data_IF_391250189809
#
_entry.id   IF_391250189809
#
_cell.length_a   1.000
_cell.length_b   1.000
_cell.length_c   1.000
_cell.angle_alpha   90.00
_cell.angle_beta   90.00
_cell.angle_gamma   90.00
#
_symmetry.space_group_name_H-M   'P 1'
#
loop_
_entity.id
_entity.type
_entity.pdbx_description
1 polymer ?
#
# COMPACT_ATOMS: atom_id res chain seq x y z
N UNK A 1 -8.51 3.54 13.18
CA UNK A 1 -9.59 4.30 11.65
C UNK A 1 -10.77 2.88 11.63
N UNK A 2 -11.59 2.88 11.38
CA UNK A 2 -13.05 1.81 11.04
C UNK A 2 -12.67 1.60 9.30
N UNK A 3 -12.27 0.18 9.15
CA UNK A 3 -12.04 -0.45 7.84
C UNK A 3 -13.46 -0.28 7.26
N UNK A 4 -13.62 -0.15 5.93
CA UNK A 4 -14.62 -0.17 5.09
C UNK A 4 -15.42 -1.93 5.24
N UNK A 5 -16.44 -2.71 5.33
CA UNK A 5 -16.65 -3.83 5.16
C UNK A 5 -18.09 -3.65 4.07
N UNK A 6 -17.86 -4.43 2.88
CA UNK A 6 -18.60 -4.97 2.18
C UNK A 6 -18.95 -5.87 2.16
N UNK A 7 -20.35 -5.90 1.32
CA UNK A 7 -21.39 -6.96 1.43
C UNK A 7 -20.72 -7.94 0.20
N UNK A 8 -21.57 -9.45 0.51
CA UNK A 8 -20.87 -10.22 -0.75
C UNK A 8 -21.59 -9.51 -1.97
N UNK A 9 -22.40 -9.09 -2.36
CA UNK A 9 -23.32 -8.16 -3.92
C UNK A 9 -22.01 -7.11 -4.19
N UNK A 10 -21.42 -6.65 -3.08
CA UNK A 10 -20.63 -5.71 -3.68
C UNK A 10 -19.43 -6.24 -4.05
N UNK A 11 -18.82 -7.22 -3.06
CA UNK A 11 -17.69 -7.99 -3.00
C UNK A 11 -17.43 -8.46 -4.38
N UNK A 12 -18.32 -9.06 -4.84
CA UNK A 12 -18.46 -9.93 -6.14
C UNK A 12 -18.30 -9.05 -7.23
N UNK A 13 -18.84 -7.54 -7.17
CA UNK A 13 -18.52 -7.08 -8.45
C UNK A 13 -17.00 -6.04 -8.45
N UNK A 14 -16.20 -6.30 -7.29
CA UNK A 14 -15.09 -5.59 -7.23
C UNK A 14 -14.00 -6.71 -7.54
N UNK A 15 -14.58 -8.03 -7.09
CA UNK A 15 -13.75 -9.23 -7.47
C UNK A 15 -14.01 -9.95 -8.79
N UNK A 16 -14.63 -9.69 -9.41
CA UNK A 16 -15.07 -10.11 -10.48
C UNK A 16 -15.29 -11.49 -10.71
N UNK A 17 -15.87 -11.92 -9.33
CA UNK A 17 -16.45 -13.55 -9.32
C UNK A 17 -17.88 -13.69 -9.04
N UNK A 18 -18.46 -14.86 -8.67
CA UNK A 18 -19.48 -14.62 -8.26
C UNK A 18 -19.89 -14.97 -6.76
N UNK A 19 -20.84 -15.01 -6.07
CA UNK A 19 -21.57 -14.80 -4.86
C UNK A 19 -21.10 -15.95 -3.73
N UNK A 20 -20.95 -17.26 -4.86
CA UNK A 20 -20.66 -18.82 -4.68
C UNK A 20 -19.32 -18.44 -4.84
N UNK A 21 -18.49 -18.75 -5.70
CA UNK A 21 -17.31 -18.81 -5.88
C UNK A 21 -16.40 -18.11 -4.29
N UNK A 22 -17.39 -16.95 -3.77
CA UNK A 22 -16.54 -15.69 -2.35
C UNK A 22 -16.97 -16.85 -1.34
N UNK A 23 -18.44 -17.61 -1.19
CA UNK A 23 -18.48 -18.22 -0.34
C UNK A 23 -18.05 -20.01 -0.30
N UNK A 24 -17.68 -20.39 -1.00
CA UNK A 24 -16.57 -21.43 -1.62
C UNK A 24 -15.00 -21.13 -0.74
N UNK A 25 -14.97 -19.89 -0.76
CA UNK A 25 -13.48 -19.90 -0.76
C UNK A 25 -13.50 -19.24 0.52
N UNK A 26 -14.41 -18.99 1.70
CA UNK A 26 -14.63 -18.55 3.13
C UNK A 26 -15.22 -19.87 3.52
N UNK A 27 -15.64 -20.88 2.97
CA UNK A 27 -15.66 -21.92 3.82
C UNK A 27 -14.00 -22.92 3.61
N UNK A 28 -13.49 -22.76 2.67
CA UNK A 28 -12.07 -23.18 2.25
C UNK A 28 -10.95 -22.58 3.11
N UNK A 29 -11.27 -21.60 3.64
CA UNK A 29 -10.43 -20.45 4.70
C UNK A 29 -9.61 -19.51 4.16
N UNK A 30 -9.53 -19.25 2.15
CA UNK A 30 -9.34 -18.54 1.55
C UNK A 30 -9.29 -16.91 1.20
N UNK A 31 -10.65 -16.52 1.83
CA UNK A 31 -10.86 -15.16 2.04
C UNK A 31 -11.69 -14.99 3.32
N UNK A 32 -10.95 -14.04 3.76
CA UNK A 32 -11.17 -13.55 5.58
C UNK A 32 -12.86 -12.94 5.30
N UNK A 33 -14.06 -13.19 6.17
CA UNK A 33 -14.78 -13.18 6.29
C UNK A 33 -15.46 -12.50 7.64
N UNK A 34 -15.74 -11.47 7.63
CA UNK A 34 -16.32 -11.06 9.30
C UNK A 34 -18.01 -11.33 9.13
N UNK A 35 -18.46 -11.58 10.42
CA UNK A 35 -19.80 -11.90 10.37
C UNK A 35 -20.69 -11.06 11.47
N UNK A 36 -21.43 -10.83 10.50
CA UNK A 36 -22.47 -9.94 11.36
C UNK A 36 -23.49 -10.68 12.55
N UNK A 37 -23.80 -10.26 14.05
CA UNK A 37 -24.49 -10.73 15.01
C UNK A 37 -25.95 -11.73 14.28
N UNK A 38 -26.08 -11.06 13.02
CA UNK A 38 -27.30 -11.64 12.56
C UNK A 38 -26.77 -13.14 11.33
N UNK A 39 -25.17 -13.51 11.29
CA UNK A 39 -24.65 -14.33 10.39
C UNK A 39 -24.33 -14.01 9.05
N UNK A 40 -24.10 -12.98 8.76
CA UNK A 40 -24.60 -12.55 7.53
C UNK A 40 -22.34 -11.84 7.32
N UNK A 41 -22.39 -12.34 5.98
CA UNK A 41 -20.88 -12.18 6.02
C UNK A 41 -20.19 -10.84 5.26
N UNK A 42 -19.62 -10.46 5.57
CA UNK A 42 -18.91 -9.06 5.45
C UNK A 42 -17.59 -9.52 4.36
N UNK A 43 -17.05 -8.40 3.91
CA UNK A 43 -15.71 -9.05 3.64
C UNK A 43 -14.68 -7.48 3.72
N UNK A 44 -13.46 -7.50 4.45
CA UNK A 44 -13.11 -6.64 4.68
C UNK A 44 -11.90 -5.69 3.56
N UNK A 45 -11.96 -4.49 3.61
CA UNK A 45 -11.68 -3.84 2.55
C UNK A 45 -10.11 -4.10 2.26
N UNK A 46 -9.38 -4.32 2.94
CA UNK A 46 -7.83 -4.73 3.09
C UNK A 46 -7.80 -5.82 2.49
N UNK A 47 -8.86 -6.80 2.14
CA UNK A 47 -8.92 -8.74 2.05
C UNK A 47 -9.52 -8.29 0.62
N UNK A 48 -10.28 -7.44 0.06
CA UNK A 48 -10.96 -7.52 -1.20
C UNK A 48 -8.93 -6.49 -1.70
N UNK A 49 -8.77 -5.62 -1.30
CA UNK A 49 -7.53 -5.81 -2.03
C UNK A 49 -6.17 -6.78 -1.55
N UNK A 50 -6.33 -7.60 -1.14
CA UNK A 50 -5.06 -8.67 -1.28
C UNK A 50 -5.55 -9.43 -1.97
N UNK A 51 -6.86 -10.22 -1.99
CA UNK A 51 -7.17 -10.66 -3.04
C UNK A 51 -7.04 -10.46 -4.82
N UNK A 52 -6.94 -8.78 -4.85
CA UNK A 52 -6.61 -8.14 -6.37
C UNK A 52 -5.46 -7.92 -6.32
N UNK A 53 -4.29 -8.83 -5.66
CA UNK A 53 -2.93 -8.16 -5.66
C UNK A 53 -2.66 -6.78 -5.48
N UNK A 54 -3.31 -5.70 -4.98
CA UNK A 54 -3.18 -4.41 -4.65
C UNK A 54 -2.77 -4.78 -3.38
N UNK A 55 -1.02 -4.65 -3.56
CA UNK A 55 -0.89 -4.53 -2.47
C UNK A 55 -0.17 -2.68 -2.18
N UNK A 56 -0.62 -2.05 -1.52
CA UNK A 56 -0.25 -0.84 -0.63
C UNK A 56 1.10 -0.46 -0.70
N UNK A 57 1.97 -1.43 -1.49
CA UNK A 57 3.63 -1.23 -1.14
C UNK A 57 3.77 0.42 -2.01
N UNK A 58 3.28 1.40 -1.51
CA UNK A 58 3.43 2.48 -1.88
C UNK A 58 5.11 2.83 -1.35
N UNK A 59 5.84 2.86 -2.07
CA UNK A 59 7.28 2.97 -2.60
C UNK A 59 7.31 4.60 -2.43
N UNK A 60 7.80 5.18 -1.48
CA UNK A 60 7.82 7.08 -1.23
C UNK A 60 9.27 6.77 -2.05
N UNK A 61 9.52 7.28 -2.68
CA UNK A 61 10.60 7.76 -3.70
C UNK A 61 10.99 9.08 -3.15
N UNK A 62 12.31 9.82 -2.58
CA UNK A 62 12.99 10.82 -2.57
C UNK A 62 13.91 11.13 -3.98
N UNK A 63 14.22 12.15 -4.45
CA UNK A 63 14.89 13.06 -5.11
C UNK A 63 16.06 13.99 -5.20
N UNK A 64 17.06 13.94 -5.20
CA UNK A 64 18.24 14.68 -5.01
C UNK A 64 19.17 14.58 -6.15
N UNK A 65 19.53 16.04 -6.51
CA UNK A 65 20.59 16.26 -7.94
C UNK A 65 21.35 17.62 -7.23
N UNK A 66 22.46 17.34 -7.34
CA UNK A 66 23.75 18.41 -7.82
C UNK A 66 24.10 18.58 -9.51
N UNK A 67 24.32 19.98 -9.23
CA UNK A 67 24.98 19.96 -11.10
C UNK A 67 26.47 20.10 -11.30
N UNK A 68 27.35 19.76 -10.04
CA UNK A 68 28.49 19.10 -9.79
C UNK A 68 28.97 18.36 -9.16
N UNK A 69 30.61 17.26 -9.52
CA UNK A 69 30.79 16.94 -8.40
C UNK A 69 31.53 17.29 -7.85
N UNK A 70 31.93 18.37 -7.11
CA UNK A 70 32.45 19.29 -6.20
C UNK A 70 31.74 19.36 -5.02
N UNK A 71 30.16 19.04 -5.56
CA UNK A 71 28.94 19.41 -4.68
C UNK A 71 28.50 18.15 -4.03
N UNK A 72 29.37 16.82 -3.84
CA UNK A 72 28.35 15.72 -3.24
C UNK A 72 28.34 15.96 -1.51
N UNK A 73 28.99 16.86 -1.14
CA UNK A 73 28.79 16.97 0.37
C UNK A 73 27.47 17.65 0.74
N UNK A 74 26.95 18.17 -0.34
CA UNK A 74 25.79 19.06 -0.41
C UNK A 74 24.56 17.86 -0.75
N UNK A 75 24.76 17.34 -1.89
CA UNK A 75 23.54 15.80 -1.89
C UNK A 75 23.52 14.91 -0.94
N UNK A 76 24.79 14.49 -0.02
CA UNK A 76 24.49 14.04 1.08
C UNK A 76 24.05 14.35 2.07
N UNK A 77 24.07 15.56 2.44
CA UNK A 77 23.58 16.61 3.46
C UNK A 77 21.33 16.46 2.82
N UNK A 78 21.53 16.63 1.80
CA UNK A 78 20.20 16.48 1.13
C UNK A 78 19.56 15.74 1.37
N UNK A 79 20.11 14.76 1.04
CA UNK A 79 19.63 12.78 1.59
C UNK A 79 18.95 12.60 2.38
N UNK A 80 20.39 12.97 4.01
CA UNK A 80 19.85 12.64 5.06
C UNK A 80 19.13 13.54 5.78
N UNK A 81 18.85 14.52 5.17
CA UNK A 81 17.43 15.82 5.31
C UNK A 81 16.01 14.72 5.08
N UNK A 82 16.02 14.48 3.84
CA UNK A 82 14.72 13.69 3.17
C UNK A 82 14.54 12.24 4.13
N UNK A 83 15.39 11.84 4.41
CA UNK A 83 15.11 10.41 5.13
C UNK A 83 14.66 10.79 6.36
N UNK A 84 15.25 12.07 7.42
CA UNK A 84 14.61 12.28 8.54
C UNK A 84 13.65 13.00 8.68
N UNK A 85 13.57 13.71 7.75
CA UNK A 85 12.20 14.47 7.39
C UNK A 85 10.82 12.94 7.05
N UNK A 86 10.91 12.15 6.31
CA UNK A 86 10.57 10.89 6.11
C UNK A 86 10.33 10.29 7.73
N UNK A 87 11.41 9.96 8.24
CA UNK A 87 11.28 9.20 9.76
C UNK A 87 10.12 9.77 10.31
N UNK A 88 10.17 10.97 10.36
CA UNK A 88 9.10 12.31 11.69
C UNK A 88 7.83 12.16 11.31
N UNK A 89 8.12 12.48 10.05
CA UNK A 89 6.39 12.32 9.41
C UNK A 89 5.84 10.50 9.32
N UNK A 90 6.87 10.14 9.46
CA UNK A 90 6.10 8.11 9.65
C UNK A 90 5.49 8.28 8.14
N UNK A 91 6.41 8.50 7.22
CA UNK A 91 6.80 7.97 6.23
C UNK A 91 7.54 6.50 6.27
N UNK A 92 7.20 5.61 5.57
CA UNK A 92 7.81 4.28 5.74
C UNK A 92 9.26 3.93 5.06
N UNK A 93 9.45 2.89 4.63
CA UNK A 93 10.77 2.83 4.11
C UNK A 93 10.55 3.92 2.66
N UNK A 94 11.86 4.65 2.61
CA UNK A 94 12.10 5.95 1.46
C UNK A 94 13.32 5.27 0.57
N UNK A 95 13.21 4.95 -0.41
CA UNK A 95 14.18 5.25 -1.59
C UNK A 95 14.76 6.40 -1.95
N UNK A 96 15.86 6.61 -2.00
CA UNK A 96 16.64 7.73 -2.31
C UNK A 96 16.98 7.76 -3.98
N UNK A 97 16.46 8.71 -4.97
CA UNK A 97 17.51 8.59 -5.99
C UNK A 97 18.23 9.72 -6.07
N UNK A 98 19.20 9.73 -6.40
CA UNK A 98 20.24 10.75 -6.53
C UNK A 98 21.25 10.94 -8.23
N UNK A 99 21.28 12.15 -8.23
CA UNK A 99 22.33 12.56 -9.75
C UNK A 99 22.96 13.48 -9.80
N UNK A 100 24.06 13.85 -10.64
CA UNK A 100 24.62 14.48 -10.20
C UNK A 100 25.55 14.73 -11.94
N UNK A 101 24.90 15.74 -12.38
CA UNK A 101 25.21 16.29 -14.11
C UNK A 101 24.85 17.94 -14.09
N UNK A 102 25.77 18.25 -14.09
CA UNK A 102 25.50 19.27 -15.50
C UNK A 102 24.85 19.34 -16.53
N UNK A 103 23.97 19.84 -16.97
CA UNK A 103 22.51 20.01 -18.23
C UNK A 103 24.00 19.87 -19.44
#
# INVERSE_FOLDING_TARGET
MSERLYTLKEAKKLLGVTTWTIQRWDRQGKIRCVRTIGGRRRIPESEIKRILGLKEDRMIVGYVRVSSSAQKDDLERQKQLILTYAKEKGYGEVQILADIGSG
#
